data_IF_904288434743
#
_entry.id   IF_904288434743
#
_cell.length_a   1.000
_cell.length_b   1.000
_cell.length_c   1.000
_cell.angle_alpha   90.00
_cell.angle_beta   90.00
_cell.angle_gamma   90.00
#
_symmetry.space_group_name_H-M   'P 1'
#
loop_
_entity.id
_entity.type
_entity.pdbx_description
1 polymer ?
#
# COMPACT_ATOMS: atom_id res chain seq x y z
N UNK A 1 -26.20 -50.29 4.70
CA UNK A 1 -26.17 -50.14 6.73
C UNK A 1 -25.54 -49.32 6.56
N UNK A 2 -25.67 -48.20 7.46
CA UNK A 2 -26.70 -47.65 8.07
C UNK A 2 -26.70 -46.32 7.54
N UNK A 3 -27.46 -45.40 6.60
CA UNK A 3 -28.04 -44.47 7.30
C UNK A 3 -28.33 -43.23 8.58
N UNK A 4 -28.17 -42.27 8.77
CA UNK A 4 -29.27 -41.73 9.52
C UNK A 4 -29.22 -40.11 8.94
N UNK A 5 -30.15 -39.97 8.68
CA UNK A 5 -30.86 -37.84 8.57
C UNK A 5 -30.96 -37.58 9.79
N UNK A 6 -30.92 -36.28 10.29
CA UNK A 6 -32.63 -35.74 10.47
C UNK A 6 -32.21 -34.08 11.40
N UNK A 7 -32.94 -33.14 10.71
CA UNK A 7 -33.50 -31.62 10.57
C UNK A 7 -32.84 -31.25 12.12
N UNK A 8 -32.16 -30.12 12.15
CA UNK A 8 -33.56 -28.77 11.08
C UNK A 8 -34.16 -27.98 12.36
N UNK A 9 -33.66 -26.74 12.22
CA UNK A 9 -34.76 -25.94 12.91
C UNK A 9 -34.63 -24.25 12.64
N UNK A 10 -35.89 -23.47 11.58
CA UNK A 10 -35.60 -22.25 11.51
C UNK A 10 -36.00 -21.71 12.53
N UNK A 11 -35.40 -19.80 12.63
CA UNK A 11 -35.73 -19.18 13.12
C UNK A 11 -35.56 -17.52 12.58
N UNK A 12 -36.51 -17.29 12.11
CA UNK A 12 -37.08 -15.84 11.46
C UNK A 12 -37.24 -14.78 12.73
N UNK A 13 -37.22 -13.46 12.90
CA UNK A 13 -38.23 -12.34 13.24
C UNK A 13 -37.15 -11.27 12.81
N UNK A 14 -37.12 -10.23 12.21
CA UNK A 14 -38.36 -9.28 11.78
C UNK A 14 -37.81 -7.93 12.65
N UNK A 15 -37.58 -7.12 11.74
CA UNK A 15 -37.80 -5.17 11.97
C UNK A 15 -38.73 -4.78 13.28
N UNK A 16 -37.84 -3.69 13.77
CA UNK A 16 -38.42 -2.28 13.80
C UNK A 16 -38.01 -1.46 14.05
N UNK A 17 -38.14 -0.28 13.15
CA UNK A 17 -38.52 1.25 13.01
C UNK A 17 -37.91 2.32 13.90
N UNK A 18 -37.22 3.29 12.32
CA UNK A 18 -37.26 5.21 11.98
C UNK A 18 -37.52 5.53 13.73
N UNK A 19 -37.04 6.91 13.35
CA UNK A 19 -37.52 8.17 13.20
C UNK A 19 -36.76 8.74 14.79
N UNK A 20 -36.23 10.44 15.02
CA UNK A 20 -36.41 11.30 14.38
C UNK A 20 -35.27 12.57 14.54
N UNK A 21 -35.36 13.75 13.49
CA UNK A 21 -35.15 14.66 13.67
C UNK A 21 -34.67 15.35 14.86
N UNK A 22 -33.33 16.09 14.76
CA UNK A 22 -33.88 17.72 15.65
C UNK A 22 -32.71 18.50 14.41
N UNK A 23 -33.71 19.42 14.37
CA UNK A 23 -32.70 20.93 13.70
C UNK A 23 -33.00 21.63 14.76
N UNK A 24 -31.82 22.79 14.76
CA UNK A 24 -31.54 23.96 15.35
C UNK A 24 -30.62 24.87 14.60
N UNK A 25 -31.21 25.65 14.25
CA UNK A 25 -30.67 26.85 13.66
C UNK A 25 -29.88 27.90 14.75
N UNK A 26 -28.79 28.25 14.63
CA UNK A 26 -28.48 29.39 15.14
C UNK A 26 -27.84 30.11 13.97
N UNK A 27 -28.25 31.09 13.66
CA UNK A 27 -28.07 32.27 13.18
C UNK A 27 -27.78 33.92 13.99
N UNK A 28 -26.60 34.13 13.61
CA UNK A 28 -26.07 35.42 14.75
C UNK A 28 -25.07 35.94 13.80
N UNK A 29 -26.36 37.37 13.05
CA UNK A 29 -25.51 38.40 12.14
C UNK A 29 -25.24 39.50 13.29
N UNK A 30 -24.13 40.05 13.79
CA UNK A 30 -23.92 41.39 13.93
C UNK A 30 -22.99 41.68 13.04
N UNK A 31 -23.72 42.89 11.93
CA UNK A 31 -23.05 44.35 12.07
C UNK A 31 -21.64 44.63 12.57
N UNK A 32 -20.60 45.00 11.70
CA UNK A 32 -19.93 46.09 11.28
C UNK A 32 -20.55 47.65 12.13
N UNK A 33 -19.11 48.05 12.60
CA UNK A 33 -19.76 49.61 13.01
C UNK A 33 -17.74 50.19 12.29
N UNK A 34 -17.89 51.06 11.46
CA UNK A 34 -17.11 51.97 10.87
C UNK A 34 -16.28 52.91 11.09
N UNK A 35 -15.10 52.72 11.74
CA UNK A 35 -14.03 53.68 12.41
C UNK A 35 -13.37 54.81 11.14
N UNK A 36 -13.46 56.03 11.16
CA UNK A 36 -12.95 56.96 10.27
C UNK A 36 -11.51 56.66 10.02
N UNK A 37 -11.07 57.61 9.21
CA UNK A 37 -9.84 56.99 8.22
C UNK A 37 -8.72 58.21 8.95
N UNK A 38 -7.82 57.45 9.48
CA UNK A 38 -6.81 58.23 9.57
C UNK A 38 -5.08 57.58 8.91
N UNK A 39 -4.85 58.92 9.05
CA UNK A 39 -2.94 59.04 8.50
C UNK A 39 -2.33 57.58 7.32
N UNK A 40 -2.41 58.03 5.80
CA UNK A 40 -1.36 57.44 5.39
C UNK A 40 -0.07 57.51 5.59
N UNK A 41 0.08 56.25 5.73
CA UNK A 41 1.44 55.71 5.87
C UNK A 41 2.04 55.61 4.37
N UNK A 42 3.28 55.42 4.44
CA UNK A 42 3.95 55.02 3.24
C UNK A 42 4.05 53.59 2.27
N UNK A 43 3.24 53.98 1.04
CA UNK A 43 3.45 52.43 0.53
C UNK A 43 3.98 51.32 0.46
N UNK A 44 3.90 50.21 1.23
CA UNK A 44 4.90 49.25 1.36
C UNK A 44 4.71 48.47 -0.02
N UNK A 45 5.69 48.86 -1.17
CA UNK A 45 5.96 48.08 -2.09
C UNK A 45 5.26 46.41 -1.94
N UNK A 46 4.22 45.95 -3.02
CA UNK A 46 3.74 44.53 -3.04
C UNK A 46 4.75 43.89 -3.04
N UNK A 47 5.18 42.96 -1.81
CA UNK A 47 6.35 41.80 -2.04
C UNK A 47 5.80 41.02 -3.05
N UNK A 48 6.51 40.53 -4.01
CA UNK A 48 6.39 40.18 -4.86
C UNK A 48 5.83 38.54 -4.44
N UNK A 49 5.04 37.89 -5.31
CA UNK A 49 4.52 36.84 -4.47
C UNK A 49 5.34 36.01 -4.97
N UNK A 50 6.16 35.26 -3.61
CA UNK A 50 7.34 33.94 -3.80
C UNK A 50 7.06 33.59 -4.71
N UNK A 51 7.76 32.81 -5.90
CA UNK A 51 7.68 31.82 -7.06
C UNK A 51 6.63 30.97 -6.74
N UNK A 52 5.68 30.67 -6.72
CA UNK A 52 5.07 29.29 -6.04
C UNK A 52 6.11 28.64 -7.22
N UNK A 53 6.75 27.09 -6.48
CA UNK A 53 8.04 26.79 -6.53
C UNK A 53 6.67 25.54 -7.64
N UNK A 54 7.18 25.24 -9.01
CA UNK A 54 6.42 24.89 -9.88
C UNK A 54 6.17 23.20 -9.21
N UNK A 55 4.86 22.00 -8.97
CA UNK A 55 4.98 21.02 -8.10
C UNK A 55 6.04 19.99 -8.84
N UNK A 56 6.65 19.52 -7.71
CA UNK A 56 7.41 18.60 -8.00
C UNK A 56 7.02 17.30 -9.12
N UNK A 57 6.73 16.69 -9.92
CA UNK A 57 5.62 16.07 -10.95
C UNK A 57 6.61 14.72 -11.07
N UNK A 58 6.09 13.12 -11.03
CA UNK A 58 6.68 11.96 -11.61
C UNK A 58 5.97 11.72 -12.75
N UNK A 59 5.92 11.58 -14.12
CA UNK A 59 5.10 11.32 -15.02
C UNK A 59 5.79 10.25 -15.99
N UNK A 60 5.07 9.45 -16.10
CA UNK A 60 5.66 8.07 -17.40
C UNK A 60 3.96 8.27 -17.93
N UNK A 61 4.52 6.78 -18.72
CA UNK A 61 3.56 6.75 -19.65
C UNK A 61 2.24 5.84 -19.40
N UNK A 62 2.16 5.65 -18.03
CA UNK A 62 1.02 4.79 -17.46
C UNK A 62 0.34 6.37 -16.35
N UNK A 63 1.29 6.53 -15.78
CA UNK A 63 0.95 7.55 -14.34
C UNK A 63 1.59 8.63 -14.45
N UNK A 64 0.65 9.82 -13.45
CA UNK A 64 1.49 11.37 -13.08
C UNK A 64 0.71 11.07 -11.80
N UNK A 65 2.01 11.89 -11.22
CA UNK A 65 1.60 12.22 -9.73
C UNK A 65 2.03 12.97 -9.16
N UNK A 66 1.85 14.03 -8.18
CA UNK A 66 2.57 15.09 -7.83
C UNK A 66 3.25 14.41 -6.38
N UNK A 67 4.54 15.10 -6.28
CA UNK A 67 5.50 14.36 -5.11
C UNK A 67 4.97 15.47 -3.97
N UNK A 68 4.71 15.49 -3.05
CA UNK A 68 4.69 16.24 -1.75
C UNK A 68 6.18 16.68 -0.94
N UNK A 69 5.96 17.80 -0.48
CA UNK A 69 6.73 18.17 0.55
C UNK A 69 7.97 17.74 0.86
N UNK A 70 9.26 17.18 1.31
CA UNK A 70 9.86 16.60 2.21
C UNK A 70 10.00 15.15 1.20
N UNK A 71 9.30 14.87 0.27
CA UNK A 71 9.58 13.37 -0.71
C UNK A 71 10.89 13.62 -1.27
N UNK A 72 11.69 12.78 -1.13
CA UNK A 72 12.69 12.57 -2.81
C UNK A 72 12.72 11.67 -3.85
N UNK A 73 12.46 12.24 -5.07
CA UNK A 73 12.06 11.23 -6.34
C UNK A 73 13.26 10.74 -6.69
N UNK A 74 13.40 9.41 -6.54
CA UNK A 74 14.54 8.68 -7.97
C UNK A 74 13.97 7.44 -8.45
N UNK A 75 15.05 6.89 -9.38
CA UNK A 75 14.35 5.92 -10.47
C UNK A 75 14.71 4.95 -10.02
N UNK A 76 13.71 3.81 -10.05
CA UNK A 76 13.73 2.51 -9.36
C UNK A 76 15.08 1.38 -10.02
N UNK A 77 15.48 0.46 -8.92
CA UNK A 77 16.05 -0.17 -9.38
C UNK A 77 15.45 -1.76 -9.39
N UNK A 78 16.18 -2.90 -10.07
CA UNK A 78 15.67 -4.09 -9.91
C UNK A 78 16.58 -4.81 -10.17
N UNK A 79 17.12 -5.51 -9.87
CA UNK A 79 18.32 -6.84 -9.53
C UNK A 79 17.88 -7.82 -10.29
N UNK A 80 18.66 -8.78 -11.00
CA UNK A 80 18.10 -9.65 -11.48
C UNK A 80 19.55 -10.64 -11.58
N UNK A 81 19.20 -12.34 -11.35
CA UNK A 81 20.74 -13.23 -10.99
C UNK A 81 20.49 -13.71 -11.81
N UNK A 82 21.48 -14.21 -13.01
CA UNK A 82 21.46 -15.49 -13.54
C UNK A 82 22.36 -16.20 -13.47
N UNK A 83 22.10 -17.82 -13.76
CA UNK A 83 23.21 -18.64 -13.35
C UNK A 83 23.60 -18.94 -14.75
N UNK A 84 25.04 -18.98 -14.94
CA UNK A 84 25.60 -19.74 -16.75
C UNK A 84 26.70 -20.06 -15.84
N UNK A 85 26.87 -21.90 -16.39
CA UNK A 85 27.89 -22.25 -16.02
C UNK A 85 28.29 -22.76 -14.48
N UNK A 86 27.55 -22.62 -13.45
CA UNK A 86 27.94 -22.62 -11.80
C UNK A 86 28.30 -20.96 -11.06
N UNK A 87 28.25 -19.81 -12.30
CA UNK A 87 28.41 -18.60 -11.91
C UNK A 87 26.79 -17.72 -11.59
N UNK A 88 27.25 -17.33 -10.58
CA UNK A 88 25.79 -16.33 -10.24
C UNK A 88 26.84 -14.75 -11.00
N UNK A 89 25.71 -13.87 -12.11
CA UNK A 89 26.00 -12.89 -12.76
C UNK A 89 24.60 -12.14 -12.37
N UNK A 90 24.99 -10.91 -11.55
CA UNK A 90 24.13 -9.74 -10.69
C UNK A 90 23.76 -8.91 -11.99
N UNK A 91 22.72 -8.52 -12.57
CA UNK A 91 22.51 -7.42 -13.36
C UNK A 91 21.33 -6.80 -12.70
N UNK A 92 21.97 -5.19 -12.11
CA UNK A 92 20.78 -4.16 -12.22
C UNK A 92 20.69 -3.60 -12.97
N UNK A 93 19.57 -3.01 -13.28
CA UNK A 93 19.06 -2.09 -14.48
C UNK A 93 18.11 -1.20 -13.72
N UNK A 94 17.47 -0.02 -14.55
CA UNK A 94 16.53 0.92 -13.80
C UNK A 94 15.38 0.54 -14.53
N UNK A 95 14.45 0.36 -14.07
CA UNK A 95 12.71 -0.09 -14.35
C UNK A 95 12.10 1.14 -14.41
N UNK A 96 10.98 0.84 -14.90
CA UNK A 96 10.17 2.26 -15.32
C UNK A 96 9.17 2.56 -14.02
N UNK A 97 9.38 3.36 -13.45
CA UNK A 97 8.52 3.87 -12.18
C UNK A 97 9.26 5.19 -11.53
N UNK A 98 8.80 5.33 -10.11
CA UNK A 98 9.41 6.23 -9.18
C UNK A 98 9.40 5.75 -7.87
N UNK A 99 10.97 5.43 -7.16
CA UNK A 99 10.92 5.56 -5.98
C UNK A 99 10.86 7.06 -5.30
N UNK A 100 9.73 7.16 -4.65
CA UNK A 100 9.82 8.21 -3.37
C UNK A 100 10.34 8.12 -2.27
N UNK A 101 11.04 8.79 -1.53
CA UNK A 101 11.94 8.47 -0.03
C UNK A 101 11.52 9.64 0.68
N UNK A 102 11.11 9.24 2.06
CA UNK A 102 11.01 9.82 3.22
C UNK A 102 11.53 9.71 4.86
N UNK A 103 13.10 10.03 5.12
CA UNK A 103 13.31 9.84 6.04
C UNK A 103 14.16 7.66 5.80
N UNK A 104 13.50 7.03 6.54
CA UNK A 104 13.74 5.38 6.38
C UNK A 104 12.53 4.77 5.19
N UNK A 105 11.59 5.80 5.36
CA UNK A 105 10.59 5.27 4.03
C UNK A 105 11.01 4.79 2.65
N UNK A 106 10.29 4.24 2.20
CA UNK A 106 10.41 4.35 0.55
C UNK A 106 9.17 3.83 -0.19
N UNK A 107 8.58 4.59 -0.79
CA UNK A 107 7.60 4.09 -1.55
C UNK A 107 7.89 4.32 -3.07
N UNK A 108 7.40 2.70 -2.96
CA UNK A 108 8.11 2.22 -4.76
C UNK A 108 6.76 2.46 -5.57
N UNK A 109 6.55 3.54 -6.83
CA UNK A 109 5.35 3.31 -7.59
C UNK A 109 6.14 2.22 -9.13
N UNK A 110 6.12 1.01 -9.25
CA UNK A 110 6.52 0.64 -10.38
C UNK A 110 5.43 0.47 -11.56
N UNK A 111 5.70 0.71 -12.52
CA UNK A 111 4.56 1.30 -13.66
C UNK A 111 4.89 -0.13 -14.29
N UNK A 112 5.53 -0.77 -14.73
CA UNK A 112 6.00 -1.93 -15.58
C UNK A 112 6.53 -3.08 -14.62
N UNK A 113 5.80 -3.88 -13.79
CA UNK A 113 6.39 -4.63 -13.15
C UNK A 113 5.35 -5.77 -12.84
N UNK A 114 5.25 -7.17 -13.31
CA UNK A 114 4.33 -7.83 -13.35
C UNK A 114 4.44 -9.15 -12.89
N UNK A 115 4.25 -9.80 -12.12
CA UNK A 115 4.42 -11.18 -12.14
C UNK A 115 5.12 -12.31 -13.37
N UNK A 116 5.92 -13.35 -12.50
CA UNK A 116 6.24 -14.39 -13.35
C UNK A 116 5.35 -15.43 -13.21
N UNK A 117 4.73 -15.75 -12.13
CA UNK A 117 4.13 -16.76 -11.91
C UNK A 117 3.17 -16.78 -12.67
N UNK A 118 2.58 -18.40 -13.19
CA UNK A 118 1.41 -18.21 -13.66
C UNK A 118 0.33 -18.43 -11.99
N UNK A 119 0.43 -18.10 -11.37
CA UNK A 119 -0.49 -17.80 -10.16
C UNK A 119 -1.31 -16.22 -10.11
N UNK A 120 -2.59 -16.48 -10.42
CA UNK A 120 -2.69 -15.36 -10.57
C UNK A 120 -2.67 -13.83 -9.09
N UNK A 121 -2.56 -12.53 -9.05
CA UNK A 121 -2.60 -11.82 -8.39
C UNK A 121 -0.82 -11.93 -7.62
N UNK A 122 -0.42 -13.01 -8.26
CA UNK A 122 1.36 -13.21 -7.58
C UNK A 122 1.63 -13.65 -6.51
N UNK A 123 3.00 -13.95 -6.94
CA UNK A 123 3.64 -14.63 -5.35
C UNK A 123 4.51 -13.42 -4.27
N UNK A 124 3.96 -13.55 -3.45
CA UNK A 124 4.48 -12.43 -2.39
C UNK A 124 6.26 -12.14 -2.45
N UNK A 125 6.54 -13.32 -2.90
CA UNK A 125 7.80 -13.53 -3.41
C UNK A 125 8.50 -12.74 -4.74
N UNK A 126 7.45 -12.19 -5.53
CA UNK A 126 7.76 -11.35 -6.44
C UNK A 126 8.04 -9.84 -6.01
N UNK A 127 7.19 -9.12 -5.29
CA UNK A 127 7.39 -8.26 -4.61
C UNK A 127 8.15 -7.70 -3.41
N UNK A 128 8.56 -8.91 -2.37
CA UNK A 128 8.90 -8.80 -1.32
C UNK A 128 10.13 -8.23 -1.34
N UNK A 129 10.78 -7.86 -2.19
CA UNK A 129 12.18 -6.73 -2.33
C UNK A 129 12.08 -5.45 -2.35
N UNK A 130 10.46 -4.77 -2.64
CA UNK A 130 9.88 -4.02 -2.21
C UNK A 130 9.26 -3.61 -1.42
N UNK A 131 8.55 -4.74 -0.61
CA UNK A 131 8.02 -4.40 0.57
C UNK A 131 8.67 -4.37 1.73
N UNK A 132 9.79 -5.61 2.10
CA UNK A 132 10.40 -5.79 3.09
C UNK A 132 11.91 -6.33 2.28
N UNK A 133 12.69 -5.34 2.16
CA UNK A 133 14.37 -5.88 1.36
C UNK A 133 15.02 -6.84 2.21
N UNK A 134 15.01 -6.24 3.75
CA UNK A 134 15.74 -7.17 4.34
C UNK A 134 15.25 -8.73 5.01
N UNK A 135 13.98 -9.28 4.26
CA UNK A 135 13.66 -10.51 4.13
C UNK A 135 14.20 -11.30 3.07
N UNK A 136 15.11 -12.41 3.68
CA UNK A 136 15.67 -13.57 2.88
C UNK A 136 14.21 -14.00 2.32
N UNK A 137 14.08 -13.89 1.25
CA UNK A 137 13.16 -14.56 0.54
C UNK A 137 13.41 -16.32 0.13
N UNK A 138 14.80 -16.57 0.01
CA UNK A 138 15.11 -17.69 0.40
C UNK A 138 15.06 -18.99 1.47
N UNK A 139 14.60 -17.89 2.85
CA UNK A 139 14.57 -18.26 3.96
C UNK A 139 13.39 -19.57 3.56
N UNK A 140 12.95 -20.39 4.21
CA UNK A 140 12.13 -21.60 4.42
C UNK A 140 11.46 -21.31 5.98
N UNK A 141 11.30 -20.46 6.05
CA UNK A 141 10.84 -19.67 7.30
C UNK A 141 9.61 -19.17 7.45
N UNK A 142 8.19 -20.00 7.70
CA UNK A 142 7.18 -19.40 7.72
C UNK A 142 6.93 -18.14 8.93
N UNK A 143 6.54 -17.05 7.99
CA UNK A 143 6.43 -15.80 9.16
C UNK A 143 4.54 -15.75 9.44
N UNK A 144 4.47 -16.02 10.86
CA UNK A 144 3.20 -15.26 10.60
C UNK A 144 2.65 -13.79 10.83
N UNK A 145 2.22 -13.34 9.73
CA UNK A 145 1.72 -12.52 9.04
C UNK A 145 0.61 -11.89 9.13
N UNK A 146 0.18 -11.10 9.86
CA UNK A 146 -1.55 -10.07 9.91
C UNK A 146 -0.83 -9.30 8.96
N UNK A 147 -2.13 -9.22 8.08
CA UNK A 147 -2.37 -7.83 7.14
C UNK A 147 -3.54 -7.35 7.67
N UNK A 148 -3.35 -6.01 7.42
CA UNK A 148 -4.42 -4.93 7.93
C UNK A 148 -4.95 -4.23 6.69
N UNK A 149 -6.08 -4.08 6.06
CA UNK A 149 -6.73 -3.29 4.82
C UNK A 149 -7.44 -2.08 5.52
N UNK A 150 -6.35 -1.25 4.47
CA UNK A 150 -7.20 0.15 4.44
C UNK A 150 -7.92 0.61 3.13
N UNK A 151 -8.74 1.48 3.14
CA UNK A 151 -9.44 1.54 1.93
C UNK A 151 -8.69 2.86 1.69
N UNK A 152 -8.58 2.83 0.04
CA UNK A 152 -7.78 4.18 -0.51
C UNK A 152 -8.65 5.16 -0.74
N UNK A 153 -9.23 4.39 -2.09
CA UNK A 153 -9.50 4.55 -3.17
C UNK A 153 -10.72 3.69 -3.26
N UNK A 154 -11.59 3.60 -4.13
CA UNK A 154 -12.90 2.98 -4.57
C UNK A 154 -12.33 2.08 -5.48
N UNK A 155 -11.10 2.06 -5.68
CA UNK A 155 -11.00 1.05 -6.90
C UNK A 155 -9.60 0.32 -5.90
N UNK A 156 -8.94 0.92 -5.18
CA UNK A 156 -7.43 0.32 -4.52
C UNK A 156 -7.62 0.53 -2.44
N UNK A 157 -6.70 -0.87 -2.14
CA UNK A 157 -6.91 -0.89 -0.55
C UNK A 157 -5.27 -0.99 -0.64
N UNK A 158 -4.82 -0.50 0.58
CA UNK A 158 -3.91 -0.67 1.62
C UNK A 158 -3.62 -2.03 2.15
N UNK A 159 -2.89 -2.67 2.19
CA UNK A 159 -2.27 -3.91 2.90
C UNK A 159 -1.05 -3.92 3.55
N UNK A 160 -1.28 -3.43 4.83
CA UNK A 160 -0.09 -3.55 5.96
C UNK A 160 0.02 -4.24 6.45
N UNK A 161 1.17 -5.07 6.13
CA UNK A 161 1.77 -6.38 6.73
C UNK A 161 2.28 -6.19 8.23
N UNK A 162 1.96 -6.60 9.07
CA UNK A 162 2.55 -6.90 10.87
C UNK A 162 2.92 -8.38 10.83
N UNK A 163 4.27 -8.01 11.37
CA UNK A 163 4.29 -9.59 12.28
C UNK A 163 4.91 -10.20 13.70
N UNK A 164 3.60 -10.41 14.43
CA UNK A 164 4.14 -10.04 15.62
C UNK A 164 4.76 -11.54 16.14
N UNK A 165 5.82 -10.62 16.82
CA UNK A 165 7.60 -11.95 17.34
C UNK A 165 7.08 -12.87 18.40
N UNK A 166 5.64 -12.69 19.10
CA UNK A 166 5.09 -13.99 20.03
C UNK A 166 4.87 -14.76 19.52
N UNK A 167 4.71 -14.60 18.39
CA UNK A 167 4.05 -15.91 17.39
C UNK A 167 5.32 -16.60 16.41
N UNK A 168 6.73 -16.84 17.12
CA UNK A 168 8.17 -17.17 15.92
C UNK A 168 8.29 -17.92 15.42
N UNK A 169 8.79 -17.42 13.99
CA UNK A 169 8.77 -17.95 12.30
C UNK A 169 9.72 -19.33 13.01
N UNK A 170 8.54 -20.09 12.64
CA UNK A 170 9.06 -21.45 12.55
C UNK A 170 9.53 -22.52 11.04
N UNK A 171 11.04 -22.68 10.85
CA UNK A 171 10.84 -23.58 9.66
C UNK A 171 11.09 -25.26 10.43
N UNK A 172 9.91 -26.37 9.67
CA UNK A 172 10.43 -26.87 9.75
C UNK A 172 11.37 -28.21 9.22
N UNK A 173 12.38 -28.44 9.49
CA UNK A 173 13.50 -29.07 8.93
C UNK A 173 13.00 -30.68 8.55
N UNK A 174 14.17 -31.12 7.69
CA UNK A 174 14.24 -32.71 6.83
C UNK A 174 13.74 -33.74 7.93
N UNK A 175 13.59 -33.57 9.33
CA UNK A 175 14.09 -34.18 10.48
C UNK A 175 12.14 -33.88 11.11
N UNK A 176 11.57 -32.95 10.75
CA UNK A 176 10.38 -32.58 11.10
C UNK A 176 10.76 -31.31 12.58
N UNK A 177 12.28 -30.99 12.73
CA UNK A 177 12.34 -30.00 14.22
C UNK A 177 12.56 -28.78 13.46
N UNK A 178 10.79 -28.26 14.94
CA UNK A 178 10.94 -26.75 14.50
C UNK A 178 12.26 -25.77 15.21
N UNK A 179 12.60 -25.11 13.77
CA UNK A 179 14.06 -24.27 14.23
C UNK A 179 13.37 -22.96 14.26
N UNK A 180 13.53 -22.00 15.28
CA UNK A 180 13.19 -21.05 15.76
C UNK A 180 13.90 -19.57 14.51
N UNK A 181 13.55 -19.56 13.49
CA UNK A 181 13.84 -18.98 12.49
C UNK A 181 14.75 -17.07 12.90
N UNK A 182 14.98 -17.04 14.05
CA UNK A 182 15.58 -15.87 14.17
C UNK A 182 15.06 -14.67 14.33
N UNK A 183 13.62 -14.91 15.26
CA UNK A 183 12.62 -14.03 15.22
C UNK A 183 13.30 -12.89 16.12
N UNK A 184 13.14 -11.97 15.96
CA UNK A 184 13.48 -10.19 16.61
C UNK A 184 13.17 -10.70 18.24
N UNK A 185 14.50 -10.93 18.58
CA UNK A 185 15.06 -10.60 20.43
C UNK A 185 13.86 -9.93 21.60
N UNK A 186 13.02 -8.95 20.97
CA UNK A 186 12.26 -7.56 21.42
C UNK A 186 10.90 -8.32 20.94
N UNK A 187 10.09 -8.87 21.97
CA UNK A 187 8.60 -8.85 21.96
C UNK A 187 7.58 -7.39 21.24
N UNK A 188 6.99 -8.10 20.10
CA UNK A 188 6.25 -6.79 19.70
C UNK A 188 5.52 -7.11 18.68
N UNK A 189 4.65 -6.07 18.05
CA UNK A 189 4.11 -6.32 16.59
C UNK A 189 4.88 -5.77 15.76
N UNK A 190 5.39 -5.60 14.72
CA UNK A 190 6.74 -4.69 13.48
C UNK A 190 5.44 -4.84 12.65
N UNK A 191 6.05 -3.68 12.03
CA UNK A 191 5.46 -3.30 10.40
C UNK A 191 6.52 -3.58 9.85
N UNK A 192 5.99 -4.75 8.66
CA UNK A 192 6.98 -5.92 7.82
C UNK A 192 6.93 -4.72 6.50
N UNK A 193 5.79 -4.19 6.15
CA UNK A 193 5.58 -3.28 5.08
C UNK A 193 4.47 -3.50 4.65
N UNK A 194 3.75 -2.06 3.31
CA UNK A 194 2.63 -2.37 2.81
C UNK A 194 2.91 -2.12 1.50
N UNK A 195 1.70 -2.92 1.02
CA UNK A 195 1.45 -2.84 -0.49
C UNK A 195 0.02 -2.68 -0.91
N UNK A 196 -0.23 -1.95 -2.27
CA UNK A 196 -1.45 -1.50 -3.22
C UNK A 196 -2.12 -2.64 -3.36
N UNK A 197 -3.42 -3.55 -3.26
CA UNK A 197 -4.08 -3.86 -4.12
C UNK A 197 -5.50 -3.01 -4.43
N UNK A 198 -5.72 -3.97 -5.80
CA UNK A 198 -7.28 -3.64 -6.19
C UNK A 198 -8.21 -3.76 -5.29
N UNK A 199 -9.20 -3.19 -4.99
CA UNK A 199 -10.49 -3.46 -4.33
C UNK A 199 -11.16 -4.29 -5.23
N UNK A 200 -11.16 -5.58 -4.37
CA UNK A 200 -12.43 -6.32 -4.87
C UNK A 200 -13.91 -5.93 -5.09
N UNK A 201 -14.52 -5.99 -5.97
CA UNK A 201 -15.89 -5.86 -5.69
C UNK A 201 -16.76 -6.83 -4.91
N UNK A 202 -17.23 -6.31 -3.99
CA UNK A 202 -17.86 -7.91 -2.88
C UNK A 202 -18.96 -8.49 -3.59
N UNK A 203 -18.01 -9.85 -4.01
CA UNK A 203 -19.13 -10.96 -4.83
C UNK A 203 -19.65 -10.80 -6.30
N UNK A 204 -18.21 -11.35 -6.70
CA UNK A 204 -18.54 -12.44 -7.99
C UNK A 204 -19.03 -13.97 -7.18
N UNK A 205 -19.72 -14.66 -6.95
CA UNK A 205 -20.43 -15.98 -6.75
C UNK A 205 -19.46 -16.83 -7.25
N UNK A 206 -18.71 -16.47 -7.91
CA UNK A 206 -18.11 -17.66 -8.48
C UNK A 206 -16.50 -17.39 -8.75
N UNK A 207 -15.67 -18.65 -8.36
CA UNK A 207 -14.01 -17.63 -7.61
C UNK A 207 -13.27 -17.91 -8.74
N UNK A 208 -13.83 -17.89 -10.26
CA UNK A 208 -13.04 -17.95 -11.44
C UNK A 208 -13.55 -16.62 -12.49
N UNK A 209 -13.92 -15.76 -11.93
CA UNK A 209 -14.74 -14.49 -12.85
C UNK A 209 -13.98 -13.40 -12.30
N UNK A 210 -13.17 -13.15 -11.20
CA UNK A 210 -12.38 -11.69 -10.48
C UNK A 210 -11.44 -11.78 -10.22
N UNK A 211 -10.50 -11.80 -11.41
CA UNK A 211 -8.95 -11.13 -11.15
C UNK A 211 -9.08 -9.83 -10.13
N UNK A 212 -8.63 -10.13 -9.14
CA UNK A 212 -9.04 -8.82 -8.40
C UNK A 212 -8.51 -9.48 -7.34
N UNK A 213 -7.51 -8.27 -6.43
CA UNK A 213 -6.71 -8.65 -5.26
C UNK A 213 -5.44 -9.29 -5.53
N UNK A 214 -4.70 -9.01 -4.42
CA UNK A 214 -3.16 -9.16 -4.79
C UNK A 214 -1.82 -8.77 -4.55
N UNK A 215 -0.85 -8.48 -5.30
CA UNK A 215 -0.08 -7.80 -4.79
C UNK A 215 0.52 -6.96 -6.62
N UNK A 216 0.01 -7.36 -7.66
CA UNK A 216 -0.16 -6.84 -9.01
C UNK A 216 -1.34 -6.27 -9.02
N UNK A 217 -1.39 -4.67 -9.34
CA UNK A 217 -2.55 -3.69 -9.81
C UNK A 217 -2.39 -3.71 -11.21
N UNK A 218 -3.62 -4.31 -11.76
CA UNK A 218 -3.80 -4.74 -13.38
C UNK A 218 -4.20 -2.97 -14.19
N UNK A 219 -3.49 -2.21 -14.76
CA UNK A 219 -3.49 -1.21 -15.06
C UNK A 219 -4.87 -0.84 -16.05
N UNK A 220 -4.87 -2.02 -16.96
CA UNK A 220 -6.60 -1.47 -17.78
C UNK A 220 -7.80 -1.36 -16.62
N UNK A 221 -8.22 -2.31 -16.07
CA UNK A 221 -9.11 -2.13 -14.54
C UNK A 221 -9.16 -0.90 -13.94
N UNK A 222 -7.80 -0.08 -13.81
CA UNK A 222 -7.77 1.31 -12.98
C UNK A 222 -8.10 2.34 -14.10
N UNK A 223 -7.96 2.50 -15.37
CA UNK A 223 -8.17 3.34 -16.47
C UNK A 223 -9.51 2.84 -16.98
N UNK A 224 -9.96 1.78 -16.21
CA UNK A 224 -12.08 1.57 -16.85
C UNK A 224 -12.00 0.61 -17.79
N UNK A 225 -10.83 -0.15 -18.70
CA UNK A 225 -10.50 -0.88 -19.61
C UNK A 225 -10.76 -2.28 -19.64
N UNK A 226 -11.06 -3.03 -19.82
CA UNK A 226 -11.46 -4.77 -19.87
C UNK A 226 -10.47 -4.92 -21.15
N UNK A 227 -9.37 -5.91 -20.37
CA UNK A 227 -8.25 -6.20 -21.09
C UNK A 227 -8.26 -7.82 -21.19
N UNK A 228 -8.73 -8.24 -22.35
CA UNK A 228 -8.97 -9.22 -22.65
C UNK A 228 -7.26 -9.80 -23.12
N UNK A 229 -6.47 -10.19 -22.24
CA UNK A 229 -4.81 -10.90 -22.76
C UNK A 229 -4.10 -9.57 -22.78
N UNK A 230 -4.22 -8.82 -21.53
CA UNK A 230 -2.53 -8.16 -21.95
C UNK A 230 -2.17 -9.11 -20.77
N UNK A 231 -0.38 -9.68 -20.96
CA UNK A 231 -0.07 -10.39 -20.20
C UNK A 231 1.03 -9.56 -18.89
N UNK A 232 1.91 -10.27 -18.19
CA UNK A 232 2.18 -9.62 -17.39
C UNK A 232 3.32 -8.10 -17.18
N UNK A 233 2.91 -7.47 -18.46
CA UNK A 233 3.63 -6.31 -19.16
C UNK A 233 2.25 -4.91 -18.51
N UNK A 234 0.97 -5.45 -18.60
CA UNK A 234 -0.47 -5.07 -17.81
C UNK A 234 -0.67 -4.53 -16.39
N UNK A 235 0.75 -5.08 -15.76
CA UNK A 235 0.63 -5.44 -14.29
C UNK A 235 1.77 -3.95 -13.77
N UNK A 236 1.12 -3.78 -12.41
CA UNK A 236 2.08 -2.22 -11.83
C UNK A 236 2.22 -2.86 -10.27
N UNK A 237 2.92 -2.88 -9.55
CA UNK A 237 3.33 -3.09 -8.12
C UNK A 237 3.50 -1.81 -7.39
N UNK A 238 3.09 -1.06 -6.38
CA UNK A 238 3.09 -0.09 -5.87
C UNK A 238 3.18 -0.49 -4.17
N UNK A 239 4.24 -0.33 -3.48
CA UNK A 239 4.82 -0.57 -2.16
C UNK A 239 5.45 0.32 -1.25
N UNK A 240 5.19 0.31 -0.18
CA UNK A 240 5.67 1.10 1.04
C UNK A 240 6.71 0.23 2.07
N UNK A 241 7.72 0.45 2.28
CA UNK A 241 8.98 -0.44 2.62
C UNK A 241 9.77 0.50 4.11
N UNK A 242 10.37 -0.25 4.64
CA UNK A 242 11.52 0.87 6.31
C UNK A 242 12.66 -0.39 5.47
N UNK A 243 13.86 1.35 4.89
CA UNK A 243 14.57 0.77 4.91
C UNK A 243 15.68 0.44 6.38
N UNK A 244 16.01 -0.53 6.78
CA UNK A 244 16.36 -1.33 7.87
C UNK A 244 17.13 -2.83 7.18
N UNK A 245 17.93 -3.31 7.86
CA UNK A 245 18.55 -4.35 7.58
C UNK A 245 18.40 -5.39 8.87
N UNK A 246 17.76 -4.73 10.14
CA UNK A 246 17.51 -5.44 11.03
C UNK A 246 16.16 -5.08 11.61
N UNK A 247 15.19 -6.08 11.64
CA UNK A 247 13.70 -6.60 11.74
C UNK A 247 13.23 -5.71 13.17
N UNK A 248 14.23 -5.41 14.31
CA UNK A 248 13.65 -5.17 15.37
C UNK A 248 13.77 -3.35 15.26
N UNK A 249 14.57 -2.85 13.80
CA UNK A 249 14.27 -1.32 13.85
C UNK A 249 13.00 -1.20 13.20
N UNK A 250 12.40 -2.44 12.38
CA UNK A 250 11.27 -1.92 11.82
C UNK A 250 10.33 -0.69 12.74
N UNK A 251 8.98 0.14 12.23
CA UNK A 251 7.96 0.99 12.92
C UNK A 251 7.53 -0.17 13.77
N UNK A 252 6.68 -0.17 15.29
CA UNK A 252 5.98 -0.51 15.79
C UNK A 252 4.30 -0.57 15.09
N UNK A 253 4.10 -1.62 15.52
CA UNK A 253 2.37 -1.36 15.41
C UNK A 253 1.73 -0.68 16.15
N UNK A 254 1.30 1.04 15.66
CA UNK A 254 0.60 1.97 16.39
C UNK A 254 1.71 3.17 17.02
N UNK A 255 2.15 3.09 15.92
CA UNK A 255 3.48 3.99 16.07
C UNK A 255 2.63 5.22 15.51
N UNK A 256 3.16 6.44 16.19
CA UNK A 256 2.82 7.58 15.27
C UNK A 256 3.34 8.41 13.74
N UNK A 257 4.61 8.40 13.72
CA UNK A 257 5.25 8.39 12.87
C UNK A 257 5.14 6.97 11.36
N UNK A 258 4.79 6.18 12.32
CA UNK A 258 4.23 4.87 11.08
C UNK A 258 3.18 5.71 10.33
N UNK A 259 1.89 5.57 11.19
CA UNK A 259 0.72 6.08 10.87
C UNK A 259 0.37 7.39 9.63
N UNK A 260 2.00 7.99 10.30
CA UNK A 260 1.57 9.46 9.44
C UNK A 260 2.42 9.08 8.13
N UNK A 261 3.04 8.16 7.65
CA UNK A 261 4.06 7.83 6.54
C UNK A 261 2.95 7.03 5.67
N UNK A 262 2.33 6.23 6.18
CA UNK A 262 0.98 5.01 5.90
C UNK A 262 0.44 6.21 5.19
N UNK A 263 -0.69 7.05 6.06
CA UNK A 263 -1.05 8.18 5.48
C UNK A 263 -0.77 9.14 4.07
N UNK A 264 0.25 9.66 4.09
CA UNK A 264 1.02 10.04 2.99
C UNK A 264 1.06 9.29 1.87
N UNK A 265 1.80 7.90 2.30
CA UNK A 265 1.81 7.29 1.37
C UNK A 265 0.38 6.66 0.00
N UNK A 266 -1.07 7.03 1.00
CA UNK A 266 -2.07 6.75 0.90
C UNK A 266 -2.23 8.06 -0.08
N UNK A 267 -1.99 8.92 0.23
CA UNK A 267 -2.46 10.33 -0.02
C UNK A 267 -1.57 10.40 -1.58
N UNK A 268 -0.28 10.11 -1.24
CA UNK A 268 0.51 9.85 -3.21
C UNK A 268 -0.38 9.40 -3.55
N UNK A 269 -0.62 7.74 -3.26
CA UNK A 269 -1.16 6.65 -4.34
C UNK A 269 -2.61 7.33 -4.97
N UNK A 270 -3.38 7.93 -3.87
CA UNK A 270 -4.75 8.28 -4.28
C UNK A 270 -4.68 9.75 -5.55
N UNK A 271 -3.46 10.14 -5.29
CA UNK A 271 -3.10 11.46 -6.17
C UNK A 271 -2.74 10.66 -7.87
N UNK A 272 -2.35 9.91 -7.83
CA UNK A 272 -1.99 8.93 -9.20
C UNK A 272 -3.02 9.53 -9.94
N UNK A 273 -2.85 10.10 -11.39
CA UNK A 273 -3.38 10.20 -12.40
C UNK A 273 -3.15 9.33 -13.42
N UNK A 274 -4.03 8.17 -13.93
CA UNK A 274 -3.87 7.68 -14.67
C UNK A 274 -4.70 7.52 -16.50
N UNK A 275 -2.74 7.31 -17.16
CA UNK A 275 -3.06 7.60 -18.72
C UNK A 275 -3.74 6.55 -19.54
#
# INVERSE_FOLDING_TARGET
MIAWKWLGIVATLASIVSLAAVASHVQDQNQQEAVPPAAQSPAESPATPAAAQSPNVYEDDRIRVVIPDGWTLSKPSATSATLTGGSVTEHTETVPGAVLTKGKYSLFLLTHHGQASGVQGGRFGEISAYVAPWLDSNSTCVWYIHPETTKVTGKLSRVDNYYDTAHPAVQVTEDERPVNCGAPSTPGVFWYGSYFQQTCPALAKTPEDTDCGGYFLFYPDLIGKHADNMGASAEMTFSLSYVTTDPTASPRQGDADLRRMLDEASAIVKSITYK
#
